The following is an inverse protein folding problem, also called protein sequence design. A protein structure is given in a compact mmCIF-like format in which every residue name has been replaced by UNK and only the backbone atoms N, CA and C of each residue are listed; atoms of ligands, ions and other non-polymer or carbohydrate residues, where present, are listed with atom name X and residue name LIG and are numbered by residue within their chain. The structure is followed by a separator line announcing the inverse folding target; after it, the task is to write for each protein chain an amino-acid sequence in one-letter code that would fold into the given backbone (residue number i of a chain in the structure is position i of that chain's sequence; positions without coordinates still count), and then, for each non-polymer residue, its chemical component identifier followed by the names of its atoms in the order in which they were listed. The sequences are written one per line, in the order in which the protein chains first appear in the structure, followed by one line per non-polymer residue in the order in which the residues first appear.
data_IF_899055191077
#
_entry.id   IF_899055191077
#
_cell.length_a   1.000
_cell.length_b   1.000
_cell.length_c   1.000
_cell.angle_alpha   90.00
_cell.angle_beta   90.00
_cell.angle_gamma   90.00
#
_symmetry.space_group_name_H-M   'P 1'
#
loop_
_entity.id
_entity.type
_entity.pdbx_description
1 polymer ?
#
# COMPACT_ATOMS: atom_id res chain seq x y z
N UNK A 1 -15.64 6.45 13.72
CA UNK A 1 -15.39 4.79 14.34
C UNK A 1 -15.01 3.48 13.41
N UNK A 2 -15.70 3.30 12.57
CA UNK A 2 -15.51 2.10 11.67
C UNK A 2 -14.92 1.61 10.42
N UNK A 3 -14.04 3.05 10.07
CA UNK A 3 -13.14 2.80 9.30
C UNK A 3 -11.80 2.25 10.16
N UNK A 4 -11.93 3.24 10.75
CA UNK A 4 -10.03 2.71 11.34
C UNK A 4 -9.67 1.16 11.92
N UNK A 5 -11.02 0.28 12.09
CA UNK A 5 -10.72 -1.28 12.51
C UNK A 5 -10.95 -1.75 11.17
N UNK A 6 -11.09 -1.46 10.38
CA UNK A 6 -11.58 -2.19 9.26
C UNK A 6 -9.96 -2.45 8.36
N UNK A 7 -9.26 -1.21 8.59
CA UNK A 7 -8.14 -0.96 8.34
C UNK A 7 -7.11 -2.00 8.53
N UNK A 8 -6.89 -1.73 9.65
CA UNK A 8 -5.86 -2.50 10.81
C UNK A 8 -6.56 -4.08 10.50
N UNK A 9 -7.38 -4.60 9.96
CA UNK A 9 -8.06 -6.28 9.32
C UNK A 9 -7.43 -6.61 8.47
N UNK A 10 -7.29 -5.53 7.19
CA UNK A 10 -6.67 -5.68 6.07
C UNK A 10 -4.92 -6.14 5.60
N UNK A 11 -4.47 -6.01 6.85
CA UNK A 11 -3.09 -6.13 6.99
C UNK A 11 -2.33 -7.88 6.73
N UNK A 12 -3.35 -8.19 7.58
CA UNK A 12 -3.04 -9.98 7.28
C UNK A 12 -3.45 -10.39 5.76
N UNK A 13 -4.68 -9.59 5.71
CA UNK A 13 -5.00 -10.12 4.06
C UNK A 13 -3.39 -9.62 3.25
N UNK A 14 -3.03 -8.44 3.15
CA UNK A 14 -2.10 -8.36 2.39
C UNK A 14 -0.94 -9.48 2.53
N UNK A 15 -0.36 -9.74 3.67
CA UNK A 15 0.69 -10.43 3.58
C UNK A 15 0.36 -12.24 3.00
N UNK A 16 -0.41 -12.45 3.19
CA UNK A 16 -1.16 -13.61 2.39
C UNK A 16 -1.04 -12.97 0.91
N UNK A 17 -1.21 -12.45 0.33
CA UNK A 17 -1.29 -12.15 -0.85
C UNK A 17 0.10 -11.98 -1.55
N UNK A 18 0.77 -11.10 -0.59
CA UNK A 18 2.61 -11.49 -0.80
C UNK A 18 3.23 -12.71 -0.83
N UNK A 19 2.37 -13.80 -0.13
CA UNK A 19 2.63 -15.31 0.00
C UNK A 19 2.45 -15.90 -1.37
N UNK A 20 1.70 -15.68 -2.26
CA UNK A 20 0.88 -16.54 -3.24
C UNK A 20 0.94 -15.84 -4.35
N UNK A 21 1.73 -14.63 -5.06
CA UNK A 21 2.38 -14.61 -5.41
C UNK A 21 2.84 -12.41 -6.04
N UNK A 22 3.96 -12.68 -5.19
CA UNK A 22 4.83 -11.80 -6.77
C UNK A 22 4.02 -10.18 -6.41
N UNK A 23 4.05 -9.60 -6.12
CA UNK A 23 4.17 -7.96 -6.37
C UNK A 23 2.51 -7.72 -6.82
N UNK A 24 1.71 -8.27 -6.19
CA UNK A 24 0.16 -7.50 -7.00
C UNK A 24 0.30 -5.50 -6.90
N UNK A 25 0.63 -5.11 -7.72
CA UNK A 25 0.88 -3.20 -7.44
C UNK A 25 -0.93 -2.81 -6.98
N UNK A 26 -1.67 -3.80 -7.46
CA UNK A 26 -2.91 -2.96 -6.56
C UNK A 26 -3.31 -3.25 -5.35
N UNK A 27 -2.51 -4.50 -5.11
CA UNK A 27 -2.78 -4.91 -3.27
C UNK A 27 -1.75 -3.82 -2.32
N UNK A 28 -0.56 -3.52 -3.28
CA UNK A 28 0.30 -2.75 -2.51
C UNK A 28 -0.23 -0.92 -2.59
N UNK A 29 -1.10 -0.66 -3.50
CA UNK A 29 -1.44 0.52 -3.92
C UNK A 29 -3.00 0.25 -2.66
N UNK A 30 -3.86 -0.50 -2.50
CA UNK A 30 -4.66 -0.61 -1.40
C UNK A 30 -3.86 -0.70 -0.11
N UNK A 31 -2.87 -1.34 0.19
CA UNK A 31 -2.15 -1.38 1.63
C UNK A 31 -1.55 0.14 1.78
N UNK A 32 -1.08 1.10 0.61
CA UNK A 32 -0.30 2.25 1.11
C UNK A 32 -1.41 3.41 1.44
N UNK A 33 -3.10 3.05 0.51
CA UNK A 33 -4.25 3.83 0.86
C UNK A 33 -4.50 3.66 1.91
N UNK A 34 -4.50 2.19 2.85
CA UNK A 34 -4.79 2.54 3.67
C UNK A 34 -3.95 2.78 5.40
N UNK A 35 -2.91 2.79 5.05
CA UNK A 35 -2.21 3.36 5.79
C UNK A 35 -1.90 5.07 5.85
N UNK A 36 -2.27 5.54 4.67
CA UNK A 36 -2.18 7.02 4.29
C UNK A 36 -3.73 7.65 5.11
N UNK A 37 -4.81 6.96 5.34
CA UNK A 37 -6.02 6.72 5.63
C UNK A 37 -5.66 6.94 7.16
N UNK A 38 -4.80 5.72 7.60
CA UNK A 38 -4.42 5.33 9.54
C UNK A 38 -3.99 6.88 9.90
N UNK A 39 -3.01 7.67 8.91
CA UNK A 39 -2.15 8.92 9.41
C UNK A 39 -0.98 8.20 9.16
N UNK A 40 -0.32 6.79 8.90
CA UNK A 40 0.32 6.20 9.12
C UNK A 40 1.57 6.37 7.78
N UNK A 41 1.83 7.68 7.62
CA UNK A 41 2.55 8.01 6.54
C UNK A 41 4.15 7.45 5.82
N UNK A 42 4.67 6.93 6.82
CA UNK A 42 5.42 6.36 6.84
C UNK A 42 5.53 5.00 5.97
N UNK A 43 4.76 4.46 6.64
CA UNK A 43 4.25 2.93 6.45
C UNK A 43 3.69 2.56 4.70
N UNK A 44 2.61 3.79 4.21
CA UNK A 44 2.59 4.47 3.26
C UNK A 44 3.16 5.04 2.56
N UNK A 45 4.61 5.25 2.29
CA UNK A 45 5.73 5.89 1.25
C UNK A 45 6.37 4.54 1.47
N UNK A 46 6.34 3.73 2.33
CA UNK A 46 7.14 2.64 2.06
C UNK A 46 6.04 1.66 0.85
N UNK A 47 5.51 1.63 1.10
CA UNK A 47 4.25 0.93 -0.03
C UNK A 47 4.45 1.72 -1.63
N UNK A 48 4.41 2.80 -1.30
CA UNK A 48 4.67 3.40 -2.65
C UNK A 48 5.98 3.13 -3.33
N UNK A 49 7.02 3.34 -2.53
CA UNK A 49 8.27 3.06 -2.78
C UNK A 49 8.48 1.11 -3.27
N UNK A 50 7.70 0.41 -2.58
CA UNK A 50 7.40 -0.86 -3.31
C UNK A 50 6.90 -0.94 -4.53
N UNK A 51 6.02 -0.46 -4.67
CA UNK A 51 5.30 -0.53 -5.89
C UNK A 51 6.32 0.32 -6.98
N UNK A 52 7.26 1.38 -6.65
CA UNK A 52 8.24 1.69 -7.81
C UNK A 52 8.99 0.94 -7.94
N UNK A 53 9.68 -0.20 -7.33
CA UNK A 53 10.55 -0.95 -7.45
C UNK A 53 9.72 -2.02 -8.35
N UNK A 54 8.87 -2.29 -8.53
CA UNK A 54 7.68 -3.34 -9.30
C UNK A 54 7.80 -2.50 -10.94
N UNK A 55 7.37 -1.34 -10.57
CA UNK A 55 6.21 -0.42 -11.70
C UNK A 55 6.99 0.41 -11.55
N UNK A 56 8.04 1.30 -12.28
CA UNK A 56 8.77 2.28 -11.76
C UNK A 56 8.02 3.31 -12.48
N UNK A 57 7.23 3.34 -13.43
CA UNK A 57 5.70 4.05 -14.04
C UNK A 57 4.97 4.44 -13.42
N UNK A 58 4.69 4.01 -12.49
CA UNK A 58 3.28 3.92 -11.72
C UNK A 58 2.81 5.26 -11.36
N UNK A 59 2.30 6.27 -12.22
CA UNK A 59 1.86 7.77 -11.71
C UNK A 59 1.16 7.87 -10.36
N UNK A 60 0.81 6.58 -10.05
CA UNK A 60 0.01 6.76 -8.75
C UNK A 60 0.66 6.87 -7.41
N UNK A 61 2.01 5.85 -7.17
CA UNK A 61 2.58 6.03 -6.33
C UNK A 61 3.99 7.31 -6.68
N UNK A 62 4.12 7.40 -8.19
CA UNK A 62 4.91 8.75 -8.14
C UNK A 62 3.85 10.34 -7.35
N UNK A 63 2.79 10.28 -7.98
CA UNK A 63 1.96 11.27 -6.84
C UNK A 63 1.50 11.34 -5.55
N UNK A 64 1.73 10.36 -5.03
CA UNK A 64 1.93 10.10 -3.30
C UNK A 64 3.29 10.37 -2.89
N UNK A 65 3.86 10.28 -3.70
CA UNK A 65 5.49 10.20 -3.18
C UNK A 65 5.95 11.99 -3.69
N UNK A 66 5.17 12.68 -4.59
CA UNK A 66 5.86 14.01 -5.47
C UNK A 66 6.90 13.62 -5.78
N UNK A 67 7.00 12.68 -6.52
CA UNK A 67 8.01 12.56 -7.56
C UNK A 67 7.36 12.71 -8.89
#
# INVERSE_FOLDING_TARGET
YYMKNKHKSAVPYFEKALQIGRYDTEVLLLKGRCHKRLGETKKANNCWQDILEVDPKNDEARRELNL
#
